data_IF_612955577780
#
_entry.id   IF_612955577780
#
_cell.length_a   1.000
_cell.length_b   1.000
_cell.length_c   1.000
_cell.angle_alpha   90.00
_cell.angle_beta   90.00
_cell.angle_gamma   90.00
#
_symmetry.space_group_name_H-M   'P 1'
#
loop_
_entity.id
_entity.type
_entity.pdbx_description
1 polymer ?
#
# COMPACT_ATOMS: atom_id res chain seq x y z
N UNK A 1 12.14 -4.04 -4.20
CA UNK A 1 10.97 -4.25 -3.58
C UNK A 1 10.28 -3.56 -2.42
N UNK A 2 9.02 -2.87 -2.16
CA UNK A 2 8.67 -2.27 -1.24
C UNK A 2 8.70 -2.77 -0.03
N UNK A 3 9.41 -2.22 1.41
CA UNK A 3 8.83 -2.80 2.52
C UNK A 3 7.59 -3.14 2.90
N UNK A 4 6.38 -2.70 2.21
CA UNK A 4 5.09 -3.61 2.88
C UNK A 4 5.29 -4.49 2.14
N UNK A 5 5.86 -5.32 1.00
CA UNK A 5 5.50 -6.32 0.33
C UNK A 5 6.75 -7.47 0.63
N UNK A 6 7.82 -6.80 1.12
CA UNK A 6 8.93 -7.93 1.87
C UNK A 6 8.27 -7.96 3.44
N UNK A 7 7.38 -7.31 4.26
CA UNK A 7 6.82 -7.47 5.40
C UNK A 7 5.58 -8.79 5.13
N UNK A 8 4.88 -8.56 4.34
CA UNK A 8 3.69 -9.28 4.09
C UNK A 8 4.25 -10.63 3.78
N UNK A 9 5.35 -10.78 2.65
CA UNK A 9 5.94 -11.98 2.22
C UNK A 9 6.59 -12.39 3.71
N UNK A 10 6.82 -12.10 4.58
CA UNK A 10 7.37 -12.44 5.69
C UNK A 10 6.19 -12.85 6.74
N UNK A 11 5.17 -12.32 6.48
CA UNK A 11 3.98 -12.57 7.70
C UNK A 11 2.91 -14.01 7.17
N UNK A 12 3.13 -14.14 5.77
CA UNK A 12 2.72 -15.33 5.04
C UNK A 12 3.19 -16.37 5.48
N UNK A 13 5.04 -16.49 5.44
CA UNK A 13 5.81 -17.60 5.63
C UNK A 13 5.68 -18.10 7.01
N UNK A 14 5.64 -17.08 7.82
CA UNK A 14 4.73 -17.57 9.69
C UNK A 14 3.59 -18.30 9.74
N UNK A 15 2.39 -17.41 8.89
CA UNK A 15 1.31 -18.24 9.09
C UNK A 15 1.12 -19.31 8.01
N UNK A 16 2.31 -19.61 7.18
CA UNK A 16 2.04 -20.87 7.05
C UNK A 16 2.96 -22.19 7.54
N UNK A 17 3.91 -21.26 8.33
CA UNK A 17 4.42 -22.14 9.41
C UNK A 17 3.41 -22.34 10.83
N UNK A 18 2.71 -21.47 11.32
CA UNK A 18 1.94 -21.75 12.05
C UNK A 18 0.33 -22.84 11.42
N UNK A 19 0.16 -22.57 10.36
CA UNK A 19 -0.67 -24.02 10.37
C UNK A 19 0.09 -24.69 9.81
N UNK A 20 1.04 -24.79 9.55
CA UNK A 20 1.87 -26.59 9.68
C UNK A 20 1.77 -26.92 11.04
N UNK A 21 2.67 -26.32 12.04
CA UNK A 21 2.67 -26.97 13.52
C UNK A 21 1.69 -27.44 13.74
N UNK A 22 0.07 -26.68 13.30
CA UNK A 22 -0.65 -26.72 13.96
C UNK A 22 -1.19 -28.35 13.61
N UNK A 23 -1.52 -28.86 12.21
CA UNK A 23 -1.59 -29.72 11.69
C UNK A 23 -0.87 -30.77 11.90
N UNK A 24 0.64 -30.65 11.77
CA UNK A 24 1.64 -31.73 12.91
C UNK A 24 1.14 -31.96 14.27
N UNK A 25 0.86 -30.88 14.85
CA UNK A 25 0.36 -31.25 16.20
C UNK A 25 -0.57 -32.44 16.41
N UNK A 26 -2.21 -31.83 15.70
CA UNK A 26 -3.33 -32.62 15.66
C UNK A 26 -2.33 -33.82 15.38
N UNK A 27 -1.57 -34.14 13.83
CA UNK A 27 -1.68 -35.77 13.87
C UNK A 27 -1.01 -36.31 14.82
N UNK A 28 0.21 -35.59 15.93
CA UNK A 28 0.60 -36.52 17.01
C UNK A 28 -0.21 -36.82 17.94
N UNK A 29 -1.39 -35.93 18.58
CA UNK A 29 -2.04 -35.89 19.20
C UNK A 29 -3.42 -37.55 18.96
N UNK A 30 -3.25 -37.57 17.37
CA UNK A 30 -4.12 -38.97 16.80
C UNK A 30 -3.00 -40.07 17.16
N UNK A 31 -1.92 -39.64 17.49
CA UNK A 31 -0.99 -41.24 17.08
C UNK A 31 -1.09 -41.61 19.02
N UNK A 32 -0.80 -40.63 19.82
CA UNK A 32 -1.44 -40.34 21.49
C UNK A 32 -2.98 -40.62 21.99
N UNK A 33 -3.60 -41.42 20.68
CA UNK A 33 -5.03 -41.47 21.17
C UNK A 33 -5.71 -39.62 22.01
N UNK A 34 -5.08 -38.73 21.99
CA UNK A 34 -5.56 -37.59 22.73
C UNK A 34 -6.17 -36.90 21.96
N UNK A 35 -7.43 -36.31 22.81
CA UNK A 35 -8.21 -35.35 22.28
C UNK A 35 -8.02 -34.22 21.84
N UNK A 36 -8.14 -33.39 20.56
CA UNK A 36 -7.59 -32.35 20.24
C UNK A 36 -8.53 -31.10 20.88
N UNK A 37 -8.32 -30.41 21.81
CA UNK A 37 -8.95 -29.29 22.30
C UNK A 37 -8.46 -27.92 21.88
N UNK A 38 -6.94 -27.73 21.57
CA UNK A 38 -6.66 -26.52 20.29
C UNK A 38 -5.17 -27.01 19.91
N UNK A 39 -4.34 -25.86 19.38
CA UNK A 39 -3.40 -25.49 19.50
C UNK A 39 -2.23 -25.06 20.72
N UNK A 40 -1.17 -24.96 21.01
CA UNK A 40 -0.94 -24.92 21.84
C UNK A 40 -0.44 -23.21 21.85
N UNK A 41 0.06 -22.43 22.61
CA UNK A 41 -0.33 -21.32 23.04
C UNK A 41 0.84 -20.26 21.94
N UNK A 42 2.12 -20.94 22.39
CA UNK A 42 2.98 -20.40 21.48
C UNK A 42 2.67 -20.70 20.08
N UNK A 43 2.28 -21.47 19.34
CA UNK A 43 1.54 -21.42 17.85
C UNK A 43 0.61 -20.03 17.54
N UNK A 44 -0.40 -19.95 18.51
CA UNK A 44 -1.34 -18.91 18.86
C UNK A 44 -1.00 -17.70 18.48
N UNK A 45 0.21 -17.54 19.71
CA UNK A 45 0.82 -16.35 19.55
C UNK A 45 1.57 -15.85 18.24
N UNK A 46 2.18 -16.73 17.23
CA UNK A 46 2.87 -17.00 16.15
C UNK A 46 1.94 -16.63 14.86
N UNK A 47 0.69 -17.20 14.72
CA UNK A 47 -0.55 -16.58 14.33
C UNK A 47 -0.91 -15.61 14.07
N UNK A 48 -0.95 -15.08 15.41
CA UNK A 48 -1.67 -13.39 15.72
C UNK A 48 -0.05 -12.89 15.55
N UNK A 49 0.76 -12.87 15.48
CA UNK A 49 1.85 -12.66 14.93
C UNK A 49 1.82 -12.44 13.11
N UNK A 50 1.89 -13.12 12.52
CA UNK A 50 1.59 -13.45 10.92
C UNK A 50 0.60 -12.87 10.86
N UNK A 51 -0.78 -12.31 11.40
CA UNK A 51 -1.55 -12.46 11.04
C UNK A 51 -1.34 -10.49 11.16
N UNK A 52 -1.18 -10.01 11.99
CA UNK A 52 -0.70 -8.22 12.33
C UNK A 52 0.17 -7.95 11.10
N UNK A 53 1.09 -8.80 10.46
CA UNK A 53 2.28 -8.52 9.72
C UNK A 53 1.01 -8.59 8.59
N UNK A 54 0.62 -9.40 8.12
CA UNK A 54 -0.23 -9.27 6.96
C UNK A 54 -1.28 -8.19 6.85
N UNK A 55 -1.74 -8.10 7.60
CA UNK A 55 -2.70 -6.83 7.95
C UNK A 55 -1.56 -5.66 7.52
N UNK A 56 -0.61 -5.02 8.19
CA UNK A 56 0.25 -4.34 8.51
C UNK A 56 0.67 -4.05 6.54
N UNK A 57 0.97 -5.30 5.87
CA UNK A 57 1.38 -5.25 4.64
C UNK A 57 -0.12 -4.54 3.64
N UNK A 58 -1.13 -5.29 4.07
CA UNK A 58 -2.34 -4.82 3.08
C UNK A 58 -2.35 -3.43 3.14
N UNK A 59 -2.07 -2.44 4.27
CA UNK A 59 -1.90 -1.33 4.82
C UNK A 59 -1.28 -0.63 3.94
N UNK A 60 0.03 -0.85 3.78
CA UNK A 60 0.81 -0.54 3.12
C UNK A 60 1.27 -0.71 2.04
N UNK A 61 0.75 -1.63 1.29
CA UNK A 61 1.51 -2.28 0.03
C UNK A 61 0.72 -1.59 -1.10
N UNK A 62 -1.18 -1.05 -0.97
CA UNK A 62 -1.82 0.01 -1.33
C UNK A 62 -1.46 1.27 -2.05
N UNK A 63 -1.14 1.73 -3.48
CA UNK A 63 -0.70 3.17 -3.36
C UNK A 63 -1.62 3.83 -2.73
N UNK A 64 -1.21 5.38 -2.81
CA UNK A 64 -1.62 6.79 -2.08
C UNK A 64 -2.80 6.90 -2.76
N UNK A 65 -3.78 6.97 -1.40
CA UNK A 65 -4.92 7.70 -2.05
C UNK A 65 -4.70 9.01 -3.35
N UNK A 66 -5.42 9.22 -3.65
CA UNK A 66 -5.35 10.34 -5.09
C UNK A 66 -6.26 10.77 -4.53
N UNK A 67 -6.08 12.55 -5.12
CA UNK A 67 -7.21 13.74 -4.67
C UNK A 67 -8.36 13.36 -5.86
N UNK A 68 -9.40 13.59 -5.45
CA UNK A 68 -10.78 13.61 -6.40
C UNK A 68 -10.91 14.81 -6.95
N UNK A 69 -10.53 16.10 -6.44
CA UNK A 69 -10.55 17.46 -6.60
C UNK A 69 -9.71 17.45 -8.12
N UNK A 70 -10.71 18.09 -8.96
CA UNK A 70 -9.74 18.26 -10.76
C UNK A 70 -8.69 19.47 -10.36
N UNK A 71 -8.31 20.20 -8.71
CA UNK A 71 -7.56 21.37 -9.68
C UNK A 71 -6.60 21.16 -7.75
N UNK A 72 -6.81 19.57 -7.67
CA UNK A 72 -5.42 19.25 -6.99
C UNK A 72 -4.34 18.87 -7.87
N UNK A 73 -3.09 19.44 -7.06
CA UNK A 73 -1.77 19.42 -7.72
C UNK A 73 -1.85 18.05 -8.86
N UNK A 74 -1.90 16.57 -8.36
CA UNK A 74 -1.88 15.21 -9.47
C UNK A 74 -2.96 15.66 -9.91
N UNK A 75 -3.71 16.13 -10.41
CA UNK A 75 -5.11 15.76 -11.03
C UNK A 75 -5.19 16.95 -11.83
N UNK A 76 -4.31 18.39 -11.97
CA UNK A 76 -4.78 19.53 -12.55
C UNK A 76 -4.69 19.65 -13.98
N UNK A 77 -5.62 19.32 -15.00
CA UNK A 77 -4.80 19.42 -16.23
C UNK A 77 -4.77 20.52 -16.53
N UNK A 78 -3.82 21.25 -16.09
CA UNK A 78 -3.34 22.54 -16.24
C UNK A 78 -2.04 22.79 -17.53
N UNK A 79 -1.33 21.04 -17.57
CA UNK A 79 -0.85 20.96 -19.22
C UNK A 79 -1.91 20.84 -20.05
N UNK A 80 -2.66 22.00 -20.46
CA UNK A 80 -3.43 21.67 -21.91
C UNK A 80 -2.04 21.44 -22.79
N UNK A 81 -2.26 20.35 -23.42
CA UNK A 81 -1.10 20.08 -24.56
C UNK A 81 -0.99 21.26 -25.05
N UNK A 82 0.54 21.93 -24.72
CA UNK A 82 0.91 23.37 -25.59
C UNK A 82 0.95 22.36 -26.96
N UNK A 83 -0.05 22.79 -27.81
CA UNK A 83 -0.56 22.50 -29.34
C UNK A 83 0.17 23.79 -29.65
N UNK A 84 1.67 23.75 -29.47
CA UNK A 84 2.32 24.69 -29.11
C UNK A 84 2.25 25.58 -31.16
N UNK A 85 1.49 24.79 -32.40
CA UNK A 85 1.70 24.79 -33.59
C UNK A 85 -0.14 25.45 -33.52
N UNK A 86 -0.89 25.33 -32.48
CA UNK A 86 -2.33 26.12 -32.59
C UNK A 86 -2.06 27.08 -31.35
N UNK A 87 -0.51 27.63 -31.24
CA UNK A 87 -0.64 28.80 -29.87
C UNK A 87 -0.75 29.96 -30.23
N UNK A 88 -2.32 30.94 -29.68
CA UNK A 88 -2.53 31.91 -30.47
C UNK A 88 -1.93 33.21 -28.93
N UNK A 89 -1.44 34.13 -29.30
CA UNK A 89 -0.99 35.65 -28.46
C UNK A 89 -1.96 36.30 -28.13
N UNK A 90 -3.20 36.02 -28.62
CA UNK A 90 -4.21 37.00 -28.58
C UNK A 90 -5.22 36.73 -27.13
N UNK A 91 -4.50 36.79 -25.95
CA UNK A 91 -5.17 36.29 -25.11
C UNK A 91 -4.93 37.27 -23.70
N UNK A 92 -6.17 36.99 -22.56
CA UNK A 92 -5.90 38.62 -21.45
C UNK A 92 -4.59 38.43 -20.39
N UNK A 93 -3.78 37.45 -21.02
CA UNK A 93 -2.71 37.35 -20.34
C UNK A 93 -1.39 38.96 -21.05
N UNK A 94 -1.75 39.09 -22.60
CA UNK A 94 -1.28 40.14 -22.85
C UNK A 94 -1.08 41.58 -22.19
N UNK A 95 -2.54 41.47 -21.62
CA UNK A 95 -2.57 43.11 -20.49
C UNK A 95 -1.70 43.11 -19.43
N UNK A 96 -1.13 42.08 -18.98
CA UNK A 96 0.11 41.68 -18.06
C UNK A 96 1.10 41.69 -18.04
N UNK A 97 1.86 42.96 -17.20
CA UNK A 97 3.28 43.80 -17.57
C UNK A 97 4.09 42.13 -17.43
N UNK A 98 5.12 42.29 -18.30
CA UNK A 98 6.12 41.18 -18.66
C UNK A 98 7.01 40.89 -17.46
N UNK A 99 7.45 41.73 -16.75
CA UNK A 99 8.35 41.85 -15.35
C UNK A 99 7.79 41.51 -14.56
N UNK A 100 6.44 40.85 -14.50
CA UNK A 100 6.37 40.31 -12.90
C UNK A 100 7.18 39.24 -12.62
N UNK A 101 7.60 40.00 -11.64
CA UNK A 101 8.47 39.06 -10.78
C UNK A 101 6.97 38.33 -9.37
N UNK A 102 6.43 37.15 -10.51
CA UNK A 102 5.68 36.34 -9.54
C UNK A 102 7.02 34.97 -8.81
N UNK A 103 7.53 34.85 -8.14
CA UNK A 103 7.87 33.87 -7.94
C UNK A 103 6.90 32.98 -7.46
N UNK A 104 7.28 31.92 -8.69
CA UNK A 104 6.48 30.44 -8.89
C UNK A 104 7.62 30.10 -8.31
N UNK A 105 6.30 29.89 -6.73
CA UNK A 105 6.76 28.49 -5.64
C UNK A 105 6.21 27.51 -6.52
N UNK A 106 7.32 26.97 -7.02
CA UNK A 106 7.18 25.73 -7.84
C UNK A 106 7.80 25.00 -6.42
#
# INVERSE_FOLDING_TARGET
MGLGFTVGAIGILILSHAAYSTIQYRGLLKILEEEFSGPPLNVVAELLIGLVLCMYAGLCVPGKFLSIHPDSDENRIVSLPANVDFMVFNHRGKVFPSETNLKLKC
#
